data_IF_261087191333
#
_entry.id   IF_261087191333
#
_cell.length_a   1.000
_cell.length_b   1.000
_cell.length_c   1.000
_cell.angle_alpha   90.00
_cell.angle_beta   90.00
_cell.angle_gamma   90.00
#
_symmetry.space_group_name_H-M   'P 1'
#
loop_
_entity.id
_entity.type
_entity.pdbx_description
1 polymer ?
#
# COMPACT_ATOMS: atom_id res chain seq x y z
N UNK A 1 -1.68 -2.76 -21.87
CA UNK A 1 -0.69 -2.82 -20.33
C UNK A 1 -0.02 -4.42 -20.30
N UNK A 2 1.25 -4.23 -20.63
CA UNK A 2 2.49 -5.19 -20.76
C UNK A 2 2.21 -6.37 -19.42
N UNK A 3 2.56 -7.39 -19.15
CA UNK A 3 2.54 -8.52 -18.56
C UNK A 3 3.90 -7.96 -17.30
N UNK A 4 4.85 -7.27 -17.65
CA UNK A 4 5.97 -6.11 -16.52
C UNK A 4 5.00 -5.98 -15.54
N UNK A 5 4.23 -4.62 -15.83
CA UNK A 5 3.22 -3.83 -15.29
C UNK A 5 2.23 -4.81 -14.04
N UNK A 6 1.71 -6.10 -14.77
CA UNK A 6 1.07 -7.03 -14.10
C UNK A 6 1.94 -7.65 -12.64
N UNK A 7 2.92 -7.72 -12.98
CA UNK A 7 3.81 -8.49 -11.90
C UNK A 7 4.75 -7.73 -11.21
N UNK A 8 4.82 -6.15 -11.48
CA UNK A 8 5.92 -5.25 -10.49
C UNK A 8 7.09 -5.76 -10.50
N UNK A 9 7.80 -6.13 -11.59
CA UNK A 9 9.18 -6.92 -11.76
C UNK A 9 9.51 -5.30 -13.13
N UNK A 10 9.76 -4.20 -12.16
CA UNK A 10 10.44 -2.76 -12.79
C UNK A 10 11.73 -3.54 -12.29
N UNK A 11 12.85 -3.91 -13.09
CA UNK A 11 14.06 -4.00 -12.48
C UNK A 11 15.00 -2.16 -12.41
N UNK A 12 13.69 -1.71 -12.92
CA UNK A 12 14.23 -0.12 -13.15
C UNK A 12 13.37 0.92 -12.03
N UNK A 13 14.39 2.05 -11.71
CA UNK A 13 13.07 2.99 -11.32
C UNK A 13 12.50 4.04 -12.36
N UNK A 14 11.37 4.54 -12.09
CA UNK A 14 10.32 5.09 -12.82
C UNK A 14 10.72 6.70 -12.75
N UNK A 15 11.82 6.48 -12.15
CA UNK A 15 12.37 8.25 -11.66
C UNK A 15 13.23 8.21 -12.81
N UNK A 16 14.69 7.29 -12.76
CA UNK A 16 15.64 7.36 -13.39
C UNK A 16 15.30 7.23 -15.20
N UNK A 17 14.51 6.00 -14.89
CA UNK A 17 14.46 5.61 -16.44
C UNK A 17 13.43 5.88 -17.62
N UNK A 18 12.03 6.87 -16.55
CA UNK A 18 11.19 7.92 -17.21
C UNK A 18 11.08 9.22 -16.98
N UNK A 19 11.07 9.64 -15.76
CA UNK A 19 10.51 11.07 -15.26
C UNK A 19 12.19 12.09 -15.42
N UNK A 20 13.18 11.47 -15.21
CA UNK A 20 14.25 12.41 -15.35
C UNK A 20 14.85 12.63 -16.70
N UNK A 21 14.74 11.68 -17.99
CA UNK A 21 14.81 11.55 -19.20
C UNK A 21 14.00 12.46 -19.75
N UNK A 22 12.20 12.54 -19.44
CA UNK A 22 11.33 13.21 -20.34
C UNK A 22 11.57 15.00 -19.51
N UNK A 23 11.78 15.15 -18.52
CA UNK A 23 12.26 16.13 -17.41
C UNK A 23 13.51 17.27 -18.06
N UNK A 24 14.76 16.27 -18.84
CA UNK A 24 15.57 16.61 -19.41
C UNK A 24 15.27 17.47 -20.88
N UNK A 25 14.13 16.19 -21.67
CA UNK A 25 14.10 16.44 -22.84
C UNK A 25 13.45 17.96 -23.07
N UNK A 26 12.04 18.15 -21.59
CA UNK A 26 11.12 19.06 -22.13
C UNK A 26 12.08 20.88 -21.62
N UNK A 27 12.91 20.59 -20.63
CA UNK A 27 13.40 22.12 -19.67
C UNK A 27 14.96 22.46 -21.28
N UNK A 28 13.92 23.75 -21.05
CA UNK A 28 14.99 24.31 -21.65
C UNK A 28 16.10 25.30 -20.55
N UNK A 29 15.97 25.30 -19.54
CA UNK A 29 16.81 25.82 -18.53
C UNK A 29 18.37 24.94 -18.33
N UNK A 30 19.47 25.79 -19.11
CA UNK A 30 20.75 25.21 -18.68
C UNK A 30 21.03 24.59 -16.66
N UNK A 31 20.16 25.54 -16.15
CA UNK A 31 20.62 25.52 -14.84
C UNK A 31 19.94 23.83 -14.04
N UNK A 32 18.51 23.75 -14.78
CA UNK A 32 17.56 22.65 -14.25
C UNK A 32 18.34 21.52 -14.98
N UNK A 33 19.07 21.87 -16.00
CA UNK A 33 19.41 20.53 -17.19
C UNK A 33 20.25 20.29 -16.42
N UNK A 34 21.56 20.96 -16.11
CA UNK A 34 22.76 20.39 -15.09
C UNK A 34 22.18 19.65 -13.56
N UNK A 35 21.16 20.31 -13.11
CA UNK A 35 20.71 19.45 -11.96
C UNK A 35 19.70 18.43 -11.96
N UNK A 36 19.37 18.04 -12.92
CA UNK A 36 18.83 16.89 -13.47
C UNK A 36 19.91 15.79 -13.86
N UNK A 37 20.54 16.05 -14.53
CA UNK A 37 21.88 15.29 -14.81
C UNK A 37 22.64 14.84 -13.57
N UNK A 38 23.24 15.99 -12.46
CA UNK A 38 23.58 15.65 -11.22
C UNK A 38 22.87 14.66 -10.28
N UNK A 39 21.74 14.82 -10.25
CA UNK A 39 20.55 13.83 -9.64
C UNK A 39 20.47 12.55 -10.45
N UNK A 40 20.59 12.63 -11.58
CA UNK A 40 20.65 11.37 -12.20
C UNK A 40 21.72 10.72 -11.92
N UNK A 41 22.66 10.97 -11.97
CA UNK A 41 24.50 10.58 -11.77
C UNK A 41 24.19 9.63 -10.29
N UNK A 42 23.46 10.54 -9.55
CA UNK A 42 23.59 10.23 -8.05
C UNK A 42 22.88 9.35 -7.59
N UNK A 43 21.64 9.10 -8.05
CA UNK A 43 20.22 8.58 -7.87
C UNK A 43 21.25 6.68 -7.96
N UNK A 44 21.08 6.28 -7.36
CA UNK A 44 21.38 4.79 -6.99
C UNK A 44 19.78 4.14 -6.86
N UNK A 45 19.31 3.39 -7.76
CA UNK A 45 18.15 2.66 -7.67
C UNK A 45 18.75 1.57 -6.75
N UNK A 46 17.93 0.98 -5.71
CA UNK A 46 18.16 -0.08 -4.58
C UNK A 46 16.93 -0.57 -4.66
N UNK A 47 16.80 -1.73 -4.78
CA UNK A 47 15.73 -3.02 -4.86
C UNK A 47 15.82 -4.21 -3.69
N UNK A 48 14.77 -4.85 -3.27
CA UNK A 48 14.88 -6.04 -2.12
C UNK A 48 14.42 -5.43 -1.04
N UNK A 49 14.63 -6.73 0.35
CA UNK A 49 13.97 -6.56 1.29
C UNK A 49 14.34 -4.89 2.37
N UNK A 50 13.42 -4.52 2.58
CA UNK A 50 14.13 -3.49 3.29
C UNK A 50 14.87 -3.35 4.91
N UNK A 51 14.42 -4.17 5.56
CA UNK A 51 14.85 -4.90 6.58
C UNK A 51 16.43 -5.74 6.40
N UNK A 52 16.22 -6.12 5.56
CA UNK A 52 17.97 -6.45 4.74
C UNK A 52 18.68 -5.81 4.48
N UNK A 53 18.14 -4.40 3.40
CA UNK A 53 19.01 -3.12 2.89
C UNK A 53 19.17 -2.09 4.35
N UNK A 54 18.54 -2.29 5.23
CA UNK A 54 18.73 -1.39 6.42
C UNK A 54 19.97 -1.50 7.23
N UNK A 55 19.92 -3.31 7.85
CA UNK A 55 20.43 -4.08 8.31
C UNK A 55 21.98 -3.99 7.29
N UNK A 56 22.04 -4.26 6.06
CA UNK A 56 23.37 -3.93 5.46
C UNK A 56 23.84 -2.46 5.17
N UNK A 57 22.62 -1.85 5.04
CA UNK A 57 23.41 -0.35 5.44
C UNK A 57 23.86 0.31 7.06
N UNK A 58 23.12 -0.31 7.91
CA UNK A 58 23.75 -0.07 9.11
C UNK A 58 25.08 -0.67 9.80
N UNK A 59 25.16 -1.77 8.93
CA UNK A 59 26.52 -2.71 9.22
C UNK A 59 27.77 -2.39 8.41
N UNK A 60 27.52 -1.46 7.76
CA UNK A 60 28.03 -0.98 5.97
C UNK A 60 28.83 -2.30 5.08
N UNK A 61 28.28 -3.29 5.10
CA UNK A 61 27.95 -4.45 4.68
C UNK A 61 27.54 -4.03 3.21
N UNK A 62 27.94 -3.76 2.44
CA UNK A 62 27.48 -2.75 0.78
C UNK A 62 26.24 -4.14 0.20
N UNK A 63 25.52 -3.09 -0.30
CA UNK A 63 24.17 -3.29 -0.78
C UNK A 63 24.13 -3.51 -2.98
N UNK A 64 23.50 -4.47 -2.70
CA UNK A 64 23.12 -5.27 -4.22
C UNK A 64 22.24 -4.44 -4.91
N UNK A 65 23.04 -3.69 -5.94
CA UNK A 65 22.21 -2.73 -7.15
C UNK A 65 21.41 -4.02 -8.16
N UNK A 66 20.68 -2.96 -8.65
CA UNK A 66 19.97 -3.94 -9.98
C UNK A 66 21.01 -4.50 -10.58
N UNK A 67 22.32 -3.52 -10.94
CA UNK A 67 22.94 -3.90 -11.96
C UNK A 67 23.96 -5.63 -11.24
N UNK A 68 23.57 -6.12 -9.88
CA UNK A 68 24.10 -6.82 -9.45
C UNK A 68 25.54 -6.80 -8.66
N UNK A 69 25.91 -5.63 -8.90
CA UNK A 69 27.00 -4.61 -8.26
C UNK A 69 26.54 -4.26 -6.83
N UNK A 70 27.77 -4.37 -5.93
CA UNK A 70 27.57 -4.03 -4.27
C UNK A 70 28.31 -2.27 -4.08
N UNK A 71 26.89 -1.90 -3.73
CA UNK A 71 27.03 -0.20 -3.74
C UNK A 71 27.66 -0.11 -2.10
N UNK A 72 28.59 0.40 -1.75
CA UNK A 72 28.69 1.09 -0.54
C UNK A 72 27.52 2.50 -0.50
N UNK A 73 26.54 2.52 0.85
CA UNK A 73 26.15 3.71 0.92
C UNK A 73 26.27 3.99 2.56
N UNK A 74 27.38 5.51 2.35
CA UNK A 74 27.71 6.14 3.53
C UNK A 74 26.27 6.79 4.21
N UNK A 75 26.22 7.28 5.25
CA UNK A 75 25.61 8.42 5.49
C UNK A 75 25.94 10.19 5.39
N UNK A 76 25.71 10.74 5.16
CA UNK A 76 23.65 10.98 5.41
C UNK A 76 23.34 10.40 3.79
N UNK A 77 22.12 9.46 3.80
CA UNK A 77 21.25 9.05 2.55
C UNK A 77 19.75 9.90 2.18
N UNK A 78 19.87 10.25 1.40
CA UNK A 78 18.59 10.95 0.97
C UNK A 78 17.69 9.63 0.53
N UNK A 79 16.55 9.21 0.69
CA UNK A 79 15.29 8.36 -0.10
C UNK A 79 14.19 8.91 -0.25
N UNK A 80 14.26 8.42 -1.47
CA UNK A 80 13.35 9.08 -2.77
C UNK A 80 12.41 7.93 -2.80
N UNK A 81 11.55 7.09 -2.72
CA UNK A 81 10.31 6.52 -2.63
C UNK A 81 8.57 6.41 -2.82
N UNK A 82 7.71 5.61 -2.69
CA UNK A 82 6.22 5.81 -2.06
C UNK A 82 6.62 5.99 -0.84
N UNK A 83 5.74 7.25 -0.51
CA UNK A 83 5.57 7.08 0.97
C UNK A 83 5.82 5.80 1.79
N UNK A 84 4.66 4.86 1.86
CA UNK A 84 4.83 3.63 2.46
C UNK A 84 6.24 2.48 2.34
N UNK A 85 6.57 3.00 1.20
CA UNK A 85 7.82 2.11 1.05
C UNK A 85 8.91 2.98 1.99
N UNK A 86 9.32 4.16 2.41
CA UNK A 86 9.90 4.91 2.61
C UNK A 86 9.87 4.56 4.06
N UNK A 87 8.75 5.01 4.59
CA UNK A 87 8.15 4.60 6.22
C UNK A 87 8.66 3.28 6.41
N UNK A 88 8.07 2.04 5.80
CA UNK A 88 8.88 0.73 5.66
C UNK A 88 10.69 0.88 6.05
N UNK A 89 11.05 1.79 5.48
CA UNK A 89 12.57 2.04 5.29
C UNK A 89 13.02 2.41 6.33
N UNK A 90 12.32 3.54 7.16
CA UNK A 90 13.03 4.28 8.12
C UNK A 90 12.90 3.47 9.53
N UNK A 91 11.17 2.99 9.64
CA UNK A 91 11.50 1.74 10.53
C UNK A 91 12.34 0.63 10.64
N UNK A 92 12.97 0.25 9.63
CA UNK A 92 13.53 -0.68 9.43
C UNK A 92 15.10 -0.37 9.85
N UNK A 93 15.52 0.89 9.41
CA UNK A 93 16.44 1.36 9.53
C UNK A 93 17.04 1.85 11.20
N UNK A 94 15.76 2.26 11.94
CA UNK A 94 15.65 2.54 12.87
C UNK A 94 15.17 1.29 13.93
N UNK A 95 14.98 0.17 13.41
CA UNK A 95 15.27 -1.38 14.55
C UNK A 95 16.81 -1.97 14.63
N UNK A 96 18.08 -1.09 13.50
CA UNK A 96 19.08 -1.50 13.47
C UNK A 96 20.30 -0.56 13.95
N UNK A 97 19.73 0.95 13.91
CA UNK A 97 20.84 1.86 14.51
C UNK A 97 19.41 3.37 14.75
N UNK A 98 20.06 4.21 15.17
CA UNK A 98 19.40 5.00 15.58
C UNK A 98 19.79 6.57 14.74
N UNK A 99 18.88 6.58 13.58
CA UNK A 99 19.39 7.78 13.01
C UNK A 99 18.56 9.17 12.97
N UNK A 100 18.96 10.18 13.08
CA UNK A 100 17.89 11.21 12.75
C UNK A 100 17.07 10.89 11.24
N UNK A 101 16.18 11.28 11.37
CA UNK A 101 15.19 11.64 10.17
C UNK A 101 14.36 12.43 10.11
N UNK A 102 14.85 13.07 8.80
CA UNK A 102 14.18 14.49 8.33
C UNK A 102 13.15 14.53 7.60
N UNK A 103 11.82 14.06 7.44
CA UNK A 103 10.76 13.87 7.01
C UNK A 103 10.38 14.90 6.14
N UNK A 104 10.12 15.29 4.54
CA UNK A 104 10.23 16.32 3.79
C UNK A 104 8.61 15.88 3.48
N UNK A 105 7.56 16.86 4.17
CA UNK A 105 5.65 16.61 4.06
C UNK A 105 5.68 17.79 2.58
N UNK A 106 6.54 18.43 2.07
CA UNK A 106 6.44 19.17 0.88
C UNK A 106 5.59 18.14 0.18
N UNK A 107 5.29 18.05 -1.31
CA UNK A 107 4.75 17.60 -2.26
C UNK A 107 6.35 17.70 -3.09
N UNK A 108 6.80 16.54 -3.58
CA UNK A 108 7.50 16.81 -4.47
C UNK A 108 6.83 16.58 -5.75
N UNK A 109 7.47 17.82 -6.73
CA UNK A 109 7.00 17.71 -7.56
C UNK A 109 7.20 16.77 -8.68
N UNK A 110 7.19 15.50 -8.35
CA UNK A 110 7.44 14.28 -9.28
C UNK A 110 6.20 13.23 -8.72
N UNK A 111 4.95 14.14 -9.52
CA UNK A 111 3.03 12.90 -9.43
C UNK A 111 3.50 12.57 -10.42
N UNK A 112 3.26 11.17 -10.51
CA UNK A 112 2.87 10.09 -12.22
C UNK A 112 1.34 10.51 -12.07
N UNK A 113 0.84 10.78 -13.07
CA UNK A 113 -0.75 10.66 -12.79
C UNK A 113 -1.33 9.59 -14.21
N UNK A 114 -1.69 8.78 -13.46
CA UNK A 114 -1.89 7.66 -14.54
C UNK A 114 -3.33 7.73 -15.31
N UNK A 115 -3.82 7.87 -15.71
CA UNK A 115 -5.33 8.69 -16.49
C UNK A 115 -5.84 6.98 -16.72
N UNK A 116 -7.01 6.49 -15.39
CA UNK A 116 -7.33 5.43 -15.49
C UNK A 116 -8.36 5.68 -16.89
N UNK A 117 -8.33 4.77 -17.61
CA UNK A 117 -9.41 4.67 -19.29
C UNK A 117 -10.20 3.92 -18.67
N UNK A 118 -11.12 3.94 -17.53
CA UNK A 118 -12.46 3.17 -17.44
C UNK A 118 -13.21 3.16 -18.76
N UNK A 119 -13.90 2.30 -18.92
CA UNK A 119 -15.11 1.97 -20.12
C UNK A 119 -16.73 2.48 -18.65
N UNK A 120 -16.97 3.32 -19.32
CA UNK A 120 -18.85 3.78 -18.45
C UNK A 120 -19.55 2.43 -18.48
N UNK A 121 -19.01 2.01 -17.70
CA UNK A 121 -20.18 1.07 -17.30
C UNK A 121 -21.09 1.41 -16.57
N UNK A 122 -22.45 0.81 -16.39
CA UNK A 122 -23.59 1.54 -16.26
C UNK A 122 -23.47 1.00 -14.46
N UNK A 123 -22.77 0.11 -14.11
CA UNK A 123 -22.53 0.14 -12.48
C UNK A 123 -21.22 0.65 -11.99
N UNK A 124 -21.15 2.00 -12.81
CA UNK A 124 -19.68 2.73 -12.49
C UNK A 124 -20.30 4.04 -11.15
N UNK A 125 -21.86 4.44 -11.48
CA UNK A 125 -22.34 5.10 -10.54
C UNK A 125 -22.50 4.70 -9.07
N UNK A 126 -22.69 3.20 -9.29
CA UNK A 126 -23.17 2.49 -7.77
C UNK A 126 -21.36 2.41 -7.11
N UNK A 127 -20.71 1.84 -7.98
CA UNK A 127 -19.12 1.44 -7.04
C UNK A 127 -18.58 3.24 -6.44
N UNK A 128 -18.65 4.25 -7.29
CA UNK A 128 -18.47 5.46 -6.96
C UNK A 128 -19.25 5.82 -5.70
N UNK A 129 -20.45 5.90 -6.06
CA UNK A 129 -21.50 5.91 -4.57
C UNK A 129 -20.36 5.31 -3.19
N UNK A 130 -20.96 3.82 -3.33
CA UNK A 130 -20.36 3.62 -2.69
C UNK A 130 -18.89 3.43 -1.97
N UNK A 131 -17.72 3.89 -2.77
CA UNK A 131 -16.51 4.03 -2.41
C UNK A 131 -16.39 5.48 -1.62
N UNK A 132 -17.36 6.65 -2.54
CA UNK A 132 -17.47 7.26 -1.63
C UNK A 132 -17.79 7.76 -0.05
N UNK A 133 -18.85 6.86 -0.26
CA UNK A 133 -19.39 6.38 1.72
C UNK A 133 -18.62 5.56 2.54
N UNK A 134 -17.62 4.55 1.76
CA UNK A 134 -16.61 3.65 2.27
C UNK A 134 -15.92 4.52 2.91
N UNK A 135 -14.64 6.13 1.97
CA UNK A 135 -14.02 7.07 2.53
C UNK A 135 -14.60 7.81 2.86
N UNK A 136 -15.64 8.44 3.00
CA UNK A 136 -16.09 9.40 4.25
C UNK A 136 -16.79 8.45 5.79
N UNK A 137 -16.58 7.57 5.72
CA UNK A 137 -17.15 6.77 6.81
C UNK A 137 -15.81 6.21 7.37
N UNK A 138 -14.20 6.91 6.58
CA UNK A 138 -13.09 6.53 7.03
C UNK A 138 -12.38 5.37 6.68
N UNK A 139 -13.39 4.43 6.71
CA UNK A 139 -13.25 2.72 6.39
C UNK A 139 -11.80 2.35 5.54
N UNK A 140 -12.07 3.04 4.49
CA UNK A 140 -10.85 3.29 3.39
C UNK A 140 -9.60 3.16 3.72
N UNK A 141 -9.46 4.23 4.42
CA UNK A 141 -7.82 4.96 5.62
C UNK A 141 -7.80 3.68 6.52
N UNK A 142 -8.63 3.09 6.86
CA UNK A 142 -8.47 1.87 7.52
C UNK A 142 -7.56 0.39 7.25
N UNK A 143 -8.33 -0.03 6.32
CA UNK A 143 -7.77 -0.73 5.31
C UNK A 143 -6.54 -0.82 4.93
N UNK A 144 -6.32 0.44 4.17
CA UNK A 144 -4.93 1.06 3.68
C UNK A 144 -4.40 1.23 4.72
N UNK A 145 -4.48 1.46 6.46
CA UNK A 145 -3.20 1.11 7.66
C UNK A 145 -3.30 -0.35 7.82
N UNK A 146 -4.61 -1.31 7.70
CA UNK A 146 -4.12 -2.56 7.99
C UNK A 146 -3.13 -3.46 6.75
N UNK A 147 -3.18 -3.01 5.82
CA UNK A 147 -2.24 -3.49 4.24
C UNK A 147 -0.61 -2.99 4.69
N UNK A 148 -0.90 -1.57 5.33
CA UNK A 148 0.35 -1.14 5.37
C UNK A 148 1.13 -1.82 6.24
N UNK A 149 0.36 -2.10 7.58
CA UNK A 149 0.66 -3.33 8.99
C UNK A 149 1.27 -4.43 8.21
N UNK A 150 -0.15 -5.43 7.69
CA UNK A 150 0.64 -6.49 6.77
C UNK A 150 1.83 -6.65 6.15
N UNK A 151 1.86 -5.49 5.30
CA UNK A 151 2.98 -5.49 4.58
C UNK A 151 4.50 -5.29 5.13
N UNK A 152 4.83 -4.13 6.27
CA UNK A 152 5.87 -3.65 7.24
C UNK A 152 5.78 -6.17 7.98
N UNK A 153 5.07 -6.31 8.35
CA UNK A 153 4.92 -7.47 8.85
C UNK A 153 5.36 -8.44 7.88
N UNK A 154 5.12 -8.69 6.86
CA UNK A 154 5.32 -9.72 5.87
C UNK A 154 7.42 -9.53 5.94
N UNK A 155 7.43 -8.15 5.52
CA UNK A 155 8.98 -8.32 4.89
C UNK A 155 9.58 -8.18 6.09
N UNK A 156 9.54 -8.11 7.49
CA UNK A 156 10.21 -8.12 8.95
C UNK A 156 10.28 -9.33 8.89
N UNK A 157 9.28 -10.60 8.56
CA UNK A 157 9.26 -11.44 9.17
C UNK A 157 10.04 -12.25 8.05
N UNK A 158 10.67 -12.19 7.36
CA UNK A 158 11.08 -12.64 5.33
C UNK A 158 12.43 -12.76 6.05
N UNK A 159 12.70 -11.65 6.67
CA UNK A 159 14.57 -11.16 7.04
C UNK A 159 14.62 -11.52 8.76
N UNK A 160 13.86 -11.23 9.83
CA UNK A 160 14.47 -10.97 11.12
C UNK A 160 13.98 -12.87 11.76
N UNK A 161 14.64 -13.05 12.43
CA UNK A 161 14.76 -14.31 13.24
C UNK A 161 14.87 -13.96 14.61
N UNK A 162 14.25 -15.15 15.22
CA UNK A 162 14.51 -15.15 16.78
C UNK A 162 13.93 -14.51 17.38
N UNK A 163 14.74 -13.49 18.57
CA UNK A 163 14.61 -12.57 19.44
C UNK A 163 14.34 -10.70 18.83
N UNK A 164 15.10 -10.70 17.26
CA UNK A 164 14.88 -9.41 16.73
C UNK A 164 13.67 -9.39 16.23
N UNK A 165 12.92 -10.97 16.22
CA UNK A 165 11.44 -10.80 15.36
C UNK A 165 10.57 -10.21 16.11
N UNK A 166 10.74 -10.95 17.77
CA UNK A 166 9.54 -10.60 18.43
C UNK A 166 9.55 -8.96 19.24
N UNK A 167 10.95 -8.55 18.96
CA UNK A 167 11.32 -7.22 19.49
C UNK A 167 10.49 -6.26 18.25
N UNK A 168 10.57 -6.62 16.98
CA UNK A 168 9.94 -5.81 15.69
C UNK A 168 8.47 -5.66 16.19
N UNK A 169 7.94 -7.18 16.51
CA UNK A 169 6.68 -7.30 15.89
C UNK A 169 5.93 -6.47 17.34
N UNK A 170 6.70 -6.52 18.61
CA UNK A 170 6.04 -5.66 19.90
C UNK A 170 5.79 -4.00 19.42
N UNK A 171 7.12 -3.22 18.23
CA UNK A 171 7.36 -2.09 18.19
C UNK A 171 6.17 -2.05 17.07
N UNK A 172 5.87 -2.60 16.15
CA UNK A 172 4.97 -2.34 15.04
C UNK A 172 3.38 -3.03 15.12
N UNK A 173 3.23 -3.71 16.46
CA UNK A 173 2.25 -4.07 16.84
C UNK A 173 1.84 -2.59 17.93
N UNK A 174 2.70 -2.20 19.06
CA UNK A 174 2.55 -1.23 20.14
C UNK A 174 2.99 0.08 19.55
N UNK A 175 3.51 0.61 18.19
CA UNK A 175 3.80 1.91 18.00
C UNK A 175 2.38 2.46 17.07
N UNK A 176 1.89 1.27 16.48
CA UNK A 176 0.24 1.78 16.18
C UNK A 176 -1.07 2.19 17.14
N UNK A 177 -0.69 2.29 18.49
CA UNK A 177 -1.16 2.19 19.15
C UNK A 177 -0.55 3.88 20.20
N UNK A 178 0.15 4.47 20.04
CA UNK A 178 1.55 5.17 21.07
C UNK A 178 1.81 6.69 20.63
N UNK A 179 1.47 7.17 19.17
CA UNK A 179 1.22 8.46 18.78
C UNK A 179 0.28 8.80 19.27
N UNK A 180 0.25 9.65 20.24
CA UNK A 180 -0.64 9.97 21.04
C UNK A 180 -1.58 11.12 20.02
N UNK A 181 -2.70 10.15 19.60
CA UNK A 181 -4.02 10.64 18.66
C UNK A 181 -5.36 10.32 19.90
N UNK A 182 -5.15 11.94 20.18
CA UNK A 182 -6.81 11.99 20.77
C UNK A 182 -7.98 11.67 19.76
N UNK A 183 -8.67 10.24 20.58
CA UNK A 183 -9.32 9.61 19.73
C UNK A 183 -10.43 11.08 19.40
N UNK A 184 -10.55 11.23 17.91
CA UNK A 184 -11.65 11.96 17.72
C UNK A 184 -12.51 10.85 17.04
N UNK A 185 -13.47 10.45 17.85
CA UNK A 185 -14.91 9.92 17.30
C UNK A 185 -14.86 8.72 16.50
N UNK A 186 -13.81 8.64 16.23
CA UNK A 186 -13.90 7.42 14.56
C UNK A 186 -12.91 6.27 15.12
N UNK A 187 -13.28 5.48 16.38
CA UNK A 187 -13.12 4.04 16.98
C UNK A 187 -13.65 3.12 16.25
N UNK A 188 -11.80 2.51 15.61
CA UNK A 188 -12.60 1.34 15.06
C UNK A 188 -13.23 -0.12 15.23
N UNK A 189 -14.49 -0.14 14.38
CA UNK A 189 -15.12 -1.04 14.73
C UNK A 189 -14.45 -2.45 14.19
N UNK A 190 -14.28 -3.12 15.77
CA UNK A 190 -13.82 -4.34 15.74
C UNK A 190 -13.96 -5.52 14.69
N UNK A 191 -12.44 -5.99 14.30
CA UNK A 191 -13.40 -7.20 13.45
C UNK A 191 -14.40 -8.31 13.38
N UNK A 192 -14.67 -8.18 14.60
CA UNK A 192 -15.56 -9.24 15.37
C UNK A 192 -16.90 -8.56 15.59
N UNK A 193 -16.93 -7.08 15.47
CA UNK A 193 -18.55 -6.49 15.10
C UNK A 193 -18.70 -6.40 13.37
N UNK A 194 -17.80 -6.37 12.55
CA UNK A 194 -18.15 -6.85 11.27
C UNK A 194 -18.53 -7.87 11.12
N UNK A 195 -17.84 -9.36 11.95
CA UNK A 195 -18.64 -10.63 10.99
C UNK A 195 -20.16 -10.51 11.82
N UNK A 196 -20.31 -10.22 12.75
CA UNK A 196 -21.80 -9.83 12.90
C UNK A 196 -22.62 -8.84 12.43
N UNK A 197 -22.04 -8.39 11.55
CA UNK A 197 -22.99 -7.20 10.72
C UNK A 197 -23.18 -8.25 9.49
N UNK A 198 -22.06 -8.85 9.48
CA UNK A 198 -21.72 -9.59 7.71
C UNK A 198 -22.92 -11.12 7.94
N UNK A 199 -22.48 -11.83 9.57
CA UNK A 199 -23.63 -12.83 9.56
C UNK A 199 -24.93 -12.38 9.47
N UNK A 200 -25.64 -11.40 10.11
CA UNK A 200 -26.94 -10.91 9.81
C UNK A 200 -27.77 -10.73 8.42
N UNK A 201 -26.76 -9.83 8.14
CA UNK A 201 -27.00 -9.81 6.77
C UNK A 201 -27.08 -11.25 5.87
N UNK A 202 -25.94 -11.90 5.73
CA UNK A 202 -26.32 -13.46 5.49
C UNK A 202 -27.57 -14.27 6.10
N UNK A 203 -28.10 -13.82 6.56
CA UNK A 203 -29.44 -14.14 7.64
C UNK A 203 -30.57 -13.98 7.36
N UNK A 204 -30.38 -12.69 6.94
CA UNK A 204 -31.70 -12.15 6.37
C UNK A 204 -31.70 -12.43 4.87
N UNK A 205 -30.64 -12.85 4.35
CA UNK A 205 -30.77 -13.41 2.26
C UNK A 205 -31.08 -14.48 2.44
N UNK A 206 -30.94 -15.33 3.39
CA UNK A 206 -31.11 -16.63 3.46
C UNK A 206 -33.19 -16.91 3.86
N UNK A 207 -33.31 -16.27 4.76
CA UNK A 207 -35.04 -15.87 4.94
C UNK A 207 -35.26 -15.62 3.60
N UNK A 208 -34.78 -14.37 3.17
CA UNK A 208 -35.82 -14.25 2.02
C UNK A 208 -35.96 -14.93 0.91
N UNK A 209 -34.55 -15.98 0.57
CA UNK A 209 -34.94 -17.11 -0.48
C UNK A 209 -35.87 -18.12 0.05
N UNK A 210 -35.83 -18.04 1.64
CA UNK A 210 -36.74 -19.13 1.23
C UNK A 210 -38.37 -18.68 1.53
N UNK A 211 -38.52 -17.52 2.16
CA UNK A 211 -39.81 -17.08 1.91
C UNK A 211 -40.38 -16.92 0.23
N UNK A 212 -39.52 -16.28 -0.36
CA UNK A 212 -39.66 -16.80 -2.09
C UNK A 212 -39.84 -18.24 -2.44
N UNK A 213 -39.33 -19.08 -2.10
CA UNK A 213 -39.24 -20.23 -2.15
C UNK A 213 -40.85 -20.82 -1.98
N UNK A 214 -41.18 -20.34 -0.57
CA UNK A 214 -42.43 -20.77 -0.54
C UNK A 214 -43.49 -20.54 -1.05
N UNK A 215 -43.73 -19.06 -1.33
CA UNK A 215 -44.35 -18.41 -2.34
C UNK A 215 -44.72 -18.89 -3.66
N UNK A 216 -43.39 -19.21 -4.18
CA UNK A 216 -43.16 -19.98 -5.47
C UNK A 216 -44.11 -21.54 -5.59
N UNK A 217 -43.63 -21.97 -4.44
CA UNK A 217 -44.46 -23.47 -4.19
C UNK A 217 -45.60 -23.33 -4.17
N UNK A 218 -45.83 -22.64 -3.13
CA UNK A 218 -48.21 -22.19 -3.45
C UNK A 218 -48.45 -21.59 -4.54
N UNK A 219 -47.73 -20.92 -5.19
CA UNK A 219 -48.33 -20.75 -6.47
C UNK A 219 -48.28 -21.86 -7.61
N UNK A 220 -47.21 -22.72 -7.38
CA UNK A 220 -47.04 -23.94 -8.45
C UNK A 220 -48.56 -24.82 -8.07
N UNK A 221 -48.92 -25.34 -6.57
CA UNK A 221 -49.68 -26.00 -6.32
C UNK A 221 -51.15 -25.82 -6.61
N UNK A 222 -51.17 -23.59 -6.58
CA UNK A 222 -52.26 -23.42 -7.05
C UNK A 222 -52.72 -23.67 -8.41
N UNK A 223 -51.49 -23.76 -9.08
CA UNK A 223 -51.62 -23.88 -10.50
C UNK A 223 -52.35 -25.00 -10.82
N UNK A 224 -51.20 -26.55 -10.10
CA UNK A 224 -51.33 -27.57 -10.49
C UNK A 224 -53.41 -28.24 -10.21
N UNK A 225 -53.70 -27.66 -8.98
CA UNK A 225 -55.27 -27.71 -8.63
C UNK A 225 -56.45 -26.94 -10.23
N UNK A 226 -55.93 -26.27 -11.04
CA UNK A 226 -56.72 -25.43 -12.06
C UNK A 226 -56.75 -26.76 -13.12
N UNK A 227 -55.45 -27.89 -12.99
CA UNK A 227 -55.44 -28.35 -14.37
C UNK A 227 -56.35 -30.05 -14.60
N UNK A 228 -56.33 -29.95 -12.93
CA UNK A 228 -57.31 -31.50 -12.74
C UNK A 228 -58.54 -30.73 -12.40
#
# INVERSE_FOLDING_TARGET
>A
MSEAWRKNEFPESILTVGMIPDLLAATLNNGTKKFLQKLSQRTKYISGNKFQLASNISRKVGVTSTNARVESVDWPIVVLDRVIEAEIFVEAIQSFSDPIVVRNHAVTPFNSRVPWVGKRNFLYPLYSKGLGQLEQAGIFGQWKKLINLAKKRRQGYEFLKGRSRSTFLRKVLHVGGNIGRKFSLWEPVSYEALKYSFAFCCGLLLVGVTCFGAECFKVLLKVGKILC
#
